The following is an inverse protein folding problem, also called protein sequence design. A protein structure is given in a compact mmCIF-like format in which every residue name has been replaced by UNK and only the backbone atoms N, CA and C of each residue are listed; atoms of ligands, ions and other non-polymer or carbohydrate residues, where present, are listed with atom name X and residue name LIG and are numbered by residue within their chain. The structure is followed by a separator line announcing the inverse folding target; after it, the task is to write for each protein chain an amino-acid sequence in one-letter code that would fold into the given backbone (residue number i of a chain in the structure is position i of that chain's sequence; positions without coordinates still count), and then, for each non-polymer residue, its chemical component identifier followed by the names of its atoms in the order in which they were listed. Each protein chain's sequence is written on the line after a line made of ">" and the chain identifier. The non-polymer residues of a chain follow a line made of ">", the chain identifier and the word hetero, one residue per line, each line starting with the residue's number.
data_IF_055426616897
#
_entry.id   IF_055426616897
#
_cell.length_a   1.000
_cell.length_b   1.000
_cell.length_c   1.000
_cell.angle_alpha   90.00
_cell.angle_beta   90.00
_cell.angle_gamma   90.00
#
_symmetry.space_group_name_H-M   'P 1'
#
loop_
_entity.id
_entity.type
_entity.pdbx_description
1 polymer ?
#
# COMPACT_ATOMS: atom_id res chain seq x y z
N UNK A 1 -3.43 16.77 -10.73
CA UNK A 1 -3.17 16.60 -8.75
C UNK A 1 -2.62 16.96 -8.60
N UNK A 2 -2.58 16.77 -7.30
CA UNK A 2 -1.26 16.95 -5.97
C UNK A 2 -0.85 15.76 -6.01
N UNK A 3 0.44 15.63 -5.58
CA UNK A 3 1.15 14.34 -4.44
C UNK A 3 0.28 14.04 -3.22
N UNK A 4 0.55 12.45 -3.18
CA UNK A 4 0.00 11.72 -1.86
C UNK A 4 1.47 11.59 -1.19
N UNK A 5 1.23 11.77 0.37
CA UNK A 5 2.29 11.44 1.18
C UNK A 5 1.51 10.44 1.95
N UNK A 6 2.42 9.33 2.56
CA UNK A 6 1.68 8.19 2.82
C UNK A 6 1.41 8.86 4.34
N UNK A 7 2.11 9.75 4.79
CA UNK A 7 1.68 10.76 6.22
C UNK A 7 0.41 11.43 5.95
N UNK A 8 -0.05 12.28 5.13
CA UNK A 8 -1.26 12.44 4.67
C UNK A 8 -2.17 12.10 4.65
N UNK A 9 -2.03 10.19 3.78
CA UNK A 9 -3.09 9.41 3.90
C UNK A 9 -3.61 8.75 5.23
N UNK A 10 -2.41 8.65 6.21
CA UNK A 10 -2.13 8.48 7.47
C UNK A 10 -3.54 9.39 8.47
N UNK A 11 -2.98 10.55 8.45
CA UNK A 11 -3.95 11.42 9.07
C UNK A 11 -5.44 11.68 8.44
N UNK A 12 -5.76 11.89 7.24
CA UNK A 12 -7.16 11.29 6.81
C UNK A 12 -7.86 10.18 7.26
N UNK A 13 -7.10 8.96 7.23
CA UNK A 13 -7.47 7.66 7.22
C UNK A 13 -8.00 7.86 8.90
N UNK A 14 -7.06 8.76 9.94
CA UNK A 14 -7.28 8.61 11.41
C UNK A 14 -8.45 9.13 11.43
N UNK A 15 -8.56 10.03 10.79
CA UNK A 15 -10.02 10.97 11.18
C UNK A 15 -11.34 10.65 10.59
N UNK A 16 -11.18 9.59 10.11
CA UNK A 16 -12.31 8.76 9.35
C UNK A 16 -12.50 7.65 10.21
N UNK A 17 -11.77 6.81 10.22
CA UNK A 17 -11.85 5.56 11.14
C UNK A 17 -11.70 5.59 12.67
N UNK A 18 -10.97 6.24 13.35
CA UNK A 18 -10.93 6.50 14.80
C UNK A 18 -12.08 6.22 15.78
N UNK A 19 -13.57 6.27 15.57
CA UNK A 19 -14.30 6.58 16.32
C UNK A 19 -15.32 5.16 15.57
N UNK A 20 -14.98 4.69 14.37
CA UNK A 20 -15.90 3.84 13.58
C UNK A 20 -15.72 2.56 13.31
N UNK A 21 -14.31 1.95 13.18
CA UNK A 21 -13.83 0.76 12.51
C UNK A 21 -12.73 0.29 14.03
N UNK A 22 -13.09 -1.05 14.03
CA UNK A 22 -12.02 -2.09 14.82
C UNK A 22 -10.49 -2.66 14.06
N UNK A 23 -9.85 -3.17 14.49
CA UNK A 23 -8.54 -3.51 13.81
C UNK A 23 -8.85 -4.45 13.12
N UNK A 24 -9.72 -5.44 13.53
CA UNK A 24 -10.01 -6.76 13.04
C UNK A 24 -11.15 -6.85 11.81
N UNK A 25 -12.36 -5.65 11.57
CA UNK A 25 -13.21 -4.78 10.72
C UNK A 25 -12.48 -4.54 10.02
N UNK A 26 -11.35 -3.74 9.57
CA UNK A 26 -10.50 -3.36 8.38
C UNK A 26 -9.14 -3.96 7.99
N UNK A 27 -8.93 -5.47 8.99
CA UNK A 27 -8.40 -6.31 8.23
C UNK A 27 -9.28 -7.46 7.41
N UNK A 28 -10.49 -7.49 7.90
CA UNK A 28 -10.86 -8.37 7.01
C UNK A 28 -11.18 -8.08 5.71
N UNK A 29 -11.59 -6.48 5.63
CA UNK A 29 -11.81 -5.65 4.51
C UNK A 29 -10.79 -5.84 3.40
N UNK A 30 -8.94 -6.05 4.31
CA UNK A 30 -7.27 -5.72 3.70
C UNK A 30 -7.62 -7.71 2.64
N UNK A 31 -8.25 -8.23 3.82
CA UNK A 31 -8.25 -9.63 3.17
C UNK A 31 -9.12 -9.56 1.93
N UNK A 32 -9.98 -8.98 2.08
CA UNK A 32 -11.27 -9.15 1.12
C UNK A 32 -10.65 -7.98 0.03
N UNK A 33 -10.38 -7.46 -0.30
CA UNK A 33 -8.88 -6.81 -1.25
C UNK A 33 -8.25 -7.15 -1.62
N UNK A 34 -7.08 -7.90 -1.21
CA UNK A 34 -6.12 -8.78 -1.45
C UNK A 34 -7.20 -10.23 -2.72
N UNK A 35 -8.08 -10.67 -1.85
CA UNK A 35 -9.43 -11.53 -3.13
C UNK A 35 -9.41 -10.86 -4.16
N UNK A 36 -10.12 -9.34 -4.50
CA UNK A 36 -10.35 -8.99 -5.83
C UNK A 36 -9.05 -9.01 -6.77
N UNK A 37 -7.60 -8.52 -6.16
CA UNK A 37 -6.44 -8.36 -6.94
C UNK A 37 -6.27 -9.91 -7.43
N UNK A 38 -6.62 -11.08 -6.86
CA UNK A 38 -6.27 -12.05 -7.17
C UNK A 38 -7.24 -12.69 -8.29
N UNK A 39 -8.39 -12.25 -7.84
CA UNK A 39 -9.48 -12.76 -9.34
C UNK A 39 -9.27 -11.85 -10.50
N UNK A 40 -8.39 -10.49 -10.24
CA UNK A 40 -8.41 -9.52 -11.47
C UNK A 40 -6.91 -10.64 -12.08
N UNK A 41 -6.30 -10.54 -11.70
CA UNK A 41 -5.03 -11.45 -11.60
C UNK A 41 -5.17 -12.87 -12.61
N UNK A 42 -5.65 -13.42 -11.70
CA UNK A 42 -6.49 -15.12 -12.63
C UNK A 42 -7.08 -14.51 -13.82
N UNK A 43 -8.16 -13.85 -13.87
CA UNK A 43 -8.56 -13.40 -15.31
C UNK A 43 -7.79 -12.83 -16.24
N UNK A 44 -6.99 -12.39 -16.14
CA UNK A 44 -5.49 -12.02 -17.18
C UNK A 44 -5.10 -12.96 -17.67
N UNK A 45 -4.58 -14.14 -16.75
CA UNK A 45 -3.61 -14.99 -17.13
C UNK A 45 -4.55 -15.76 -18.01
N UNK A 46 -6.01 -15.98 -18.28
CA UNK A 46 -7.00 -16.69 -18.88
C UNK A 46 -7.42 -16.54 -20.42
N UNK A 47 -6.95 -14.88 -20.69
CA UNK A 47 -8.14 -13.81 -21.68
C UNK A 47 -6.49 -13.38 -22.55
N UNK A 48 -6.75 -13.77 -24.27
CA UNK A 48 -6.29 -13.18 -25.42
C UNK A 48 -6.80 -12.24 -25.43
N UNK A 49 -6.56 -10.99 -25.75
CA UNK A 49 -6.85 -9.76 -26.06
C UNK A 49 -8.34 -9.42 -25.54
N UNK A 50 -8.00 -7.90 -24.39
CA UNK A 50 -8.66 -7.93 -23.62
C UNK A 50 -8.10 -6.94 -21.84
N UNK A 51 -6.81 -6.35 -22.44
CA UNK A 51 -5.94 -5.96 -21.38
C UNK A 51 -6.07 -4.42 -20.80
N UNK A 52 -6.91 -3.60 -21.09
CA UNK A 52 -7.17 -2.28 -21.34
C UNK A 52 -7.81 -2.28 -19.75
N UNK A 53 -9.15 -2.83 -19.66
CA UNK A 53 -10.15 -2.46 -18.51
C UNK A 53 -9.58 -3.23 -17.16
N UNK A 54 -8.72 -4.56 -17.42
CA UNK A 54 -8.00 -5.17 -16.37
C UNK A 54 -6.90 -4.37 -15.82
N UNK A 55 -6.82 -3.21 -16.37
CA UNK A 55 -5.68 -2.62 -15.52
C UNK A 55 -5.99 -1.37 -14.63
N UNK A 56 -7.20 -0.82 -15.03
CA UNK A 56 -8.17 0.03 -14.51
C UNK A 56 -8.79 -0.64 -13.33
N UNK A 57 -9.10 -1.70 -13.67
CA UNK A 57 -9.77 -3.13 -12.45
C UNK A 57 -8.48 -3.22 -11.08
N UNK A 58 -7.10 -3.57 -11.82
CA UNK A 58 -6.00 -3.31 -10.94
C UNK A 58 -6.24 -2.54 -10.50
N UNK A 59 -5.61 -1.59 -11.10
CA UNK A 59 -5.54 0.35 -10.14
C UNK A 59 -6.51 0.22 -8.83
N UNK A 60 -7.41 -0.06 -9.12
CA UNK A 60 -8.61 -0.25 -8.35
C UNK A 60 -8.28 -0.74 -6.65
N UNK A 61 -7.93 -2.12 -6.82
CA UNK A 61 -7.72 -2.91 -5.96
C UNK A 61 -6.39 -2.96 -5.05
N UNK A 62 -5.70 -2.59 -6.06
CA UNK A 62 -3.94 -2.07 -5.40
C UNK A 62 -4.50 -1.16 -4.35
N UNK A 63 -5.29 0.07 -4.95
CA UNK A 63 -5.29 1.33 -3.86
C UNK A 63 -5.98 0.82 -2.88
N UNK A 64 -7.18 0.25 -2.99
CA UNK A 64 -7.95 -0.36 -1.67
C UNK A 64 -7.00 -0.97 -0.53
N UNK A 65 -6.26 -2.21 -1.38
CA UNK A 65 -4.99 -2.70 -0.61
C UNK A 65 -4.39 -1.24 0.44
N UNK A 66 -3.64 -0.25 -0.10
CA UNK A 66 -3.05 1.04 0.68
C UNK A 66 -4.11 1.28 1.35
N UNK A 67 -4.89 1.55 1.12
CA UNK A 67 -6.50 1.89 1.50
C UNK A 67 -6.43 1.46 2.97
N UNK A 68 -6.46 0.18 2.83
CA UNK A 68 -6.88 -0.68 4.22
C UNK A 68 -5.57 -1.07 5.22
N UNK A 69 -4.43 -0.85 4.32
CA UNK A 69 -3.07 -0.99 5.26
C UNK A 69 -2.97 0.03 6.13
N UNK A 70 -3.02 1.48 5.09
CA UNK A 70 -2.35 2.66 5.72
C UNK A 70 -3.98 3.10 6.83
N UNK A 71 -4.84 2.58 6.86
CA UNK A 71 -5.91 2.62 7.67
C UNK A 71 -5.88 1.63 9.09
N UNK A 72 -5.24 0.56 8.83
CA UNK A 72 -4.42 -0.35 10.19
C UNK A 72 -3.47 0.44 10.64
N UNK A 73 -2.49 0.64 9.92
CA UNK A 73 -1.25 1.58 10.80
C UNK A 73 -1.46 2.85 11.03
N UNK A 74 -2.94 4.03 10.72
CA UNK A 74 -3.27 4.87 11.33
C UNK A 74 -3.75 4.34 12.51
N UNK A 75 -4.70 3.72 12.57
CA UNK A 75 -5.77 3.45 13.78
C UNK A 75 -4.70 2.84 15.12
N UNK A 76 -3.77 2.37 14.93
CA UNK A 76 -2.96 1.69 15.60
C UNK A 76 -1.68 2.77 16.16
N UNK A 77 -1.81 3.76 15.82
CA UNK A 77 -0.74 4.80 16.29
C UNK A 77 0.65 4.31 15.27
N UNK A 78 0.93 3.76 14.37
CA UNK A 78 2.46 3.18 13.39
C UNK A 78 2.51 3.79 12.55
N UNK A 79 3.77 4.99 12.80
CA UNK A 79 4.62 5.13 11.68
C UNK A 79 4.65 4.38 10.62
N UNK A 80 3.88 4.34 9.68
CA UNK A 80 4.06 3.34 8.59
C UNK A 80 5.32 4.29 7.67
N UNK A 81 4.87 5.06 6.98
CA UNK A 81 6.30 6.47 6.82
C UNK A 81 7.66 5.89 7.31
N UNK A 82 8.07 6.25 8.56
CA UNK A 82 9.66 6.00 9.14
C UNK A 82 9.48 4.13 9.38
N UNK A 83 8.60 3.36 9.34
CA UNK A 83 9.01 2.30 9.60
C UNK A 83 9.05 1.33 8.16
N UNK A 84 8.60 2.21 6.82
CA UNK A 84 9.00 1.77 5.45
C UNK A 84 10.24 2.11 5.00
N UNK A 85 11.03 3.48 5.73
CA UNK A 85 12.49 3.48 5.99
C UNK A 85 13.32 2.64 6.63
N UNK A 86 12.83 2.36 7.46
CA UNK A 86 13.51 1.32 8.57
C UNK A 86 13.77 -0.20 8.06
N UNK A 87 12.77 -0.52 7.36
CA UNK A 87 12.72 -1.69 6.61
C UNK A 87 13.50 -2.16 5.13
N UNK A 88 13.66 -0.81 4.60
CA UNK A 88 14.44 -0.71 3.93
C UNK A 88 15.81 -1.04 3.62
N UNK A 89 16.19 0.43 4.29
CA UNK A 89 17.27 0.54 5.02
C UNK A 89 18.12 -1.38 5.22
N UNK A 90 17.21 -1.57 6.19
CA UNK A 90 17.69 -3.11 6.73
C UNK A 90 17.56 -3.84 5.22
N UNK A 91 16.77 -3.81 4.40
CA UNK A 91 16.94 -4.89 3.29
C UNK A 91 18.43 -4.21 2.37
N UNK A 92 18.53 -3.18 2.28
CA UNK A 92 19.80 -2.79 1.46
C UNK A 92 20.93 -2.82 2.05
N UNK A 93 21.07 -3.17 3.52
CA UNK A 93 22.57 -3.98 4.08
C UNK A 93 22.17 -5.27 4.00
N UNK A 94 21.18 -5.90 4.30
CA UNK A 94 21.02 -7.41 4.27
C UNK A 94 21.71 -7.45 2.83
N UNK A 95 20.90 -7.16 2.02
CA UNK A 95 21.05 -7.86 0.65
C UNK A 95 22.38 -7.09 -0.63
N UNK A 96 23.01 -6.27 0.23
CA UNK A 96 24.22 -5.35 -0.69
C UNK A 96 24.17 -4.52 -1.38
N UNK A 97 22.89 -3.79 -1.21
CA UNK A 97 22.51 -3.29 -2.35
C UNK A 97 23.20 -1.66 -2.57
N UNK A 98 23.21 -1.04 -3.39
CA UNK A 98 24.48 0.48 -3.50
C UNK A 98 23.68 1.51 -2.55
N UNK A 99 22.48 1.22 -2.98
CA UNK A 99 21.69 2.56 -2.18
C UNK A 99 19.77 2.00 -1.34
N UNK A 100 20.19 2.74 -0.32
CA UNK A 100 18.64 2.38 0.23
C UNK A 100 17.92 3.79 -0.36
N UNK A 101 16.24 3.26 0.35
CA UNK A 101 15.59 4.37 -0.63
C UNK A 101 15.64 5.79 0.57
N UNK A 102 16.07 6.44 1.13
CA UNK A 102 16.56 7.48 1.60
C UNK A 102 17.70 8.01 0.74
N UNK A 103 18.73 7.59 1.07
CA UNK A 103 19.52 7.99 -0.39
C UNK A 103 19.17 8.05 -1.97
N UNK A 104 18.00 7.19 -2.24
CA UNK A 104 17.11 7.27 -3.66
C UNK A 104 16.41 8.39 -3.45
N UNK A 105 15.80 9.13 -2.40
CA UNK A 105 15.17 10.40 -2.34
C UNK A 105 16.31 11.79 -2.23
N UNK A 106 17.15 11.52 -1.70
CA UNK A 106 18.29 12.42 -1.65
C UNK A 106 19.21 12.75 -3.00
N UNK A 107 18.88 12.07 -3.66
CA UNK A 107 19.75 12.23 -5.29
C UNK A 107 21.23 11.94 -5.11
N UNK A 108 21.74 11.19 -4.03
CA UNK A 108 22.90 10.51 -3.97
C UNK A 108 23.17 9.43 -5.07
N UNK A 109 24.05 10.09 -5.85
CA UNK A 109 24.26 9.04 -6.93
C UNK A 109 25.93 8.11 -6.61
#
# INVERSE_FOLDING_TARGET
>A
MKDLTFRQLQDYLLEHYQQSRTEEGLFIKLVEEVGEVAEVLNGRSGRKDGVQDSNEELAKELADIIHYTVAIAAINDIDLTKTIFEKDKKAAIKYQHERDLEGFLKGDL
#
